data_IF_065976633133
#
_entry.id   IF_065976633133
#
_cell.length_a   1.000
_cell.length_b   1.000
_cell.length_c   1.000
_cell.angle_alpha   90.00
_cell.angle_beta   90.00
_cell.angle_gamma   90.00
#
_symmetry.space_group_name_H-M   'P 1'
#
loop_
_entity.id
_entity.type
_entity.pdbx_description
1 polymer ?
#
# COMPACT_ATOMS: atom_id res chain seq x y z
N UNK A 1 14.42 1.95 -18.70
CA UNK A 1 13.07 1.49 -18.69
C UNK A 1 13.06 1.03 -17.24
N UNK A 2 11.15 1.26 -16.97
CA UNK A 2 11.44 1.46 -15.25
C UNK A 2 11.08 0.03 -14.84
N UNK A 3 11.05 -1.53 -16.14
CA UNK A 3 10.49 -2.73 -15.67
C UNK A 3 12.23 -3.11 -15.73
N UNK A 4 12.85 -2.89 -15.97
CA UNK A 4 14.75 -3.12 -16.08
C UNK A 4 14.87 -2.38 -14.48
N UNK A 5 14.50 -0.86 -13.68
CA UNK A 5 14.82 -0.81 -12.80
C UNK A 5 14.14 -1.26 -11.73
N UNK A 6 12.49 -1.68 -11.55
CA UNK A 6 12.35 -2.78 -10.66
C UNK A 6 12.76 -4.56 -10.87
N UNK A 7 13.53 -5.11 -11.83
CA UNK A 7 13.70 -6.27 -11.50
C UNK A 7 15.30 -5.87 -11.07
N UNK A 8 16.38 -5.33 -10.90
CA UNK A 8 17.11 -5.12 -10.49
C UNK A 8 17.04 -4.24 -8.92
N UNK A 9 15.74 -3.50 -8.55
CA UNK A 9 15.29 -3.72 -7.22
C UNK A 9 15.07 -4.64 -6.49
N UNK A 10 14.24 -5.65 -6.92
CA UNK A 10 13.80 -7.14 -6.58
C UNK A 10 14.97 -8.13 -6.33
N UNK A 11 15.88 -7.69 -6.50
CA UNK A 11 17.30 -8.87 -6.64
C UNK A 11 17.46 -8.66 -4.90
N UNK A 12 17.88 -7.75 -4.20
CA UNK A 12 17.94 -7.57 -3.34
C UNK A 12 17.15 -7.88 -2.49
N UNK A 13 15.56 -7.42 -2.53
CA UNK A 13 14.58 -7.68 -1.75
C UNK A 13 14.59 -9.22 -1.47
N UNK A 14 14.53 -9.96 -3.16
CA UNK A 14 14.15 -11.55 -2.63
C UNK A 14 15.39 -11.87 -1.96
N UNK A 15 16.67 -11.83 -2.17
CA UNK A 15 17.76 -12.00 -1.00
C UNK A 15 17.52 -11.85 0.65
N UNK A 16 17.31 -10.73 0.40
CA UNK A 16 17.10 -10.72 2.12
C UNK A 16 16.12 -11.32 2.50
N UNK A 17 15.22 -11.47 1.74
CA UNK A 17 13.65 -12.24 2.27
C UNK A 17 14.17 -14.22 2.28
N UNK A 18 15.41 -14.32 1.45
CA UNK A 18 15.67 -16.14 0.97
C UNK A 18 16.65 -15.79 2.48
N UNK A 19 17.33 -15.21 2.74
CA UNK A 19 18.63 -15.14 3.63
C UNK A 19 17.63 -15.52 5.25
N UNK A 20 17.02 -14.31 5.47
CA UNK A 20 16.20 -14.82 6.21
C UNK A 20 15.12 -15.82 6.91
N UNK A 21 14.45 -16.31 5.74
CA UNK A 21 14.20 -17.21 5.77
C UNK A 21 15.21 -18.95 6.01
N UNK A 22 16.07 -18.55 5.80
CA UNK A 22 17.17 -19.50 5.91
C UNK A 22 18.04 -19.27 7.26
N UNK A 23 17.82 -17.96 8.14
CA UNK A 23 18.18 -18.20 9.30
C UNK A 23 17.17 -17.83 10.27
N UNK A 24 16.15 -17.73 9.88
CA UNK A 24 14.94 -17.82 11.02
C UNK A 24 14.58 -19.29 10.78
N UNK A 25 14.80 -20.11 12.41
CA UNK A 25 14.70 -21.75 12.46
C UNK A 25 12.66 -21.00 12.44
N UNK A 26 11.95 -21.07 11.17
CA UNK A 26 10.48 -21.14 11.44
C UNK A 26 10.06 -22.07 10.48
N UNK A 27 9.65 -23.62 11.49
CA UNK A 27 9.22 -24.89 11.11
C UNK A 27 8.29 -24.39 9.77
N UNK A 28 8.32 -25.71 8.83
CA UNK A 28 7.49 -25.36 8.06
C UNK A 28 5.42 -25.47 8.05
N UNK A 29 4.62 -24.94 7.66
CA UNK A 29 3.72 -24.90 7.78
C UNK A 29 3.07 -26.77 7.90
N UNK A 30 2.50 -27.01 8.58
CA UNK A 30 1.72 -28.33 8.20
C UNK A 30 0.47 -28.86 6.96
N UNK A 31 0.54 -30.02 6.67
CA UNK A 31 -0.61 -30.04 5.83
C UNK A 31 -2.06 -30.01 6.59
N UNK A 32 -2.22 -29.60 7.47
CA UNK A 32 -3.44 -29.71 8.23
C UNK A 32 -3.76 -28.30 8.76
N UNK A 33 -2.92 -27.76 8.64
CA UNK A 33 -2.71 -25.73 8.84
C UNK A 33 -2.74 -25.40 7.42
N UNK A 34 -2.45 -25.61 6.64
CA UNK A 34 -2.92 -25.42 4.90
C UNK A 34 -3.89 -25.21 4.72
N UNK A 35 -4.79 -26.69 5.14
CA UNK A 35 -6.76 -26.81 5.07
C UNK A 35 -7.15 -25.85 5.86
N UNK A 36 -6.86 -25.06 7.04
CA UNK A 36 -7.48 -24.23 8.13
C UNK A 36 -7.16 -22.92 7.51
N UNK A 37 -6.18 -22.81 6.73
CA UNK A 37 -5.83 -21.12 6.45
C UNK A 37 -7.06 -20.34 5.61
N UNK A 38 -7.52 -19.34 5.84
CA UNK A 38 -8.02 -18.67 4.96
C UNK A 38 -7.68 -18.36 3.35
N UNK A 39 -8.79 -18.65 1.99
CA UNK A 39 -8.32 -18.95 1.15
C UNK A 39 -7.71 -17.47 0.45
N UNK A 40 -8.48 -16.62 1.00
CA UNK A 40 -7.95 -15.27 0.81
C UNK A 40 -6.48 -14.48 1.48
N UNK A 41 -5.72 -15.12 2.49
CA UNK A 41 -4.57 -14.72 2.93
C UNK A 41 -3.40 -15.16 2.24
N UNK A 42 -3.35 -16.00 1.53
CA UNK A 42 -2.20 -15.54 0.75
C UNK A 42 -2.06 -14.21 -0.77
N UNK A 43 -3.35 -13.69 -0.81
CA UNK A 43 -3.90 -12.31 -1.69
C UNK A 43 -2.83 -11.29 -1.11
N UNK A 44 -2.49 -11.65 -0.01
CA UNK A 44 -1.94 -10.31 0.64
C UNK A 44 -0.82 -9.86 0.19
N UNK A 45 0.07 -10.17 -0.48
CA UNK A 45 1.10 -10.46 -1.33
C UNK A 45 0.77 -9.71 -2.79
N UNK A 46 -0.53 -9.45 -3.50
CA UNK A 46 -1.25 -8.74 -4.20
C UNK A 46 -1.21 -8.12 -3.98
N UNK A 47 -1.67 -7.23 -2.97
CA UNK A 47 -1.97 -6.01 -2.32
C UNK A 47 -0.52 -5.48 -2.29
N UNK A 48 0.67 -6.06 -2.19
CA UNK A 48 2.26 -5.26 -2.54
C UNK A 48 2.29 -5.15 -3.60
N UNK A 49 1.94 -5.97 -4.91
CA UNK A 49 2.10 -5.38 -5.75
C UNK A 49 1.66 -4.38 -6.84
N UNK A 50 0.70 -4.21 -6.45
CA UNK A 50 -0.45 -2.83 -6.58
C UNK A 50 0.09 -2.15 -6.36
N UNK A 51 0.73 -1.66 -5.14
CA UNK A 51 1.74 -0.43 -4.74
C UNK A 51 3.22 -0.51 -5.27
N UNK A 52 3.63 -1.56 -5.77
CA UNK A 52 5.44 -1.15 -6.24
C UNK A 52 4.60 -0.65 -7.87
N UNK A 53 3.65 -1.40 -8.89
CA UNK A 53 3.14 -1.02 -9.84
C UNK A 53 2.33 0.26 -9.87
N UNK A 54 2.03 0.95 -8.92
CA UNK A 54 1.23 2.15 -8.67
C UNK A 54 2.58 3.10 -8.55
N UNK A 55 3.44 3.11 -7.60
CA UNK A 55 4.80 3.61 -7.41
C UNK A 55 5.23 3.99 -8.94
N UNK A 56 5.69 2.57 -9.60
CA UNK A 56 6.60 3.01 -11.06
C UNK A 56 5.85 3.44 -12.12
N UNK A 57 4.15 3.70 -12.05
CA UNK A 57 3.74 4.01 -13.11
C UNK A 57 3.54 5.57 -13.15
N UNK A 58 3.24 5.82 -11.78
CA UNK A 58 2.58 7.36 -11.24
C UNK A 58 3.45 7.68 -10.81
N UNK A 59 4.20 7.75 -9.64
CA UNK A 59 5.42 8.63 -9.22
C UNK A 59 5.48 9.90 -9.97
N UNK A 60 6.12 9.26 -11.65
CA UNK A 60 6.17 10.23 -12.42
C UNK A 60 5.49 11.53 -12.74
N UNK A 61 4.27 11.12 -12.08
CA UNK A 61 2.76 11.91 -13.04
C UNK A 61 2.28 13.04 -11.95
N UNK A 62 2.60 12.54 -10.60
CA UNK A 62 1.89 12.63 -9.18
C UNK A 62 3.13 13.29 -8.50
N UNK A 63 4.29 13.15 -8.87
CA UNK A 63 5.41 13.08 -7.75
C UNK A 63 5.05 12.35 -5.96
N UNK A 64 6.18 12.13 -5.92
CA UNK A 64 6.54 11.15 -4.85
C UNK A 64 6.25 11.69 -3.54
N UNK A 65 6.12 12.49 -3.14
CA UNK A 65 5.90 13.30 -1.77
C UNK A 65 3.98 13.10 -1.91
N UNK A 66 3.43 13.64 -2.82
CA UNK A 66 1.58 13.19 -2.94
C UNK A 66 1.44 12.13 -3.08
N UNK A 67 2.28 11.44 -3.69
CA UNK A 67 1.57 10.03 -4.14
C UNK A 67 2.07 9.20 -2.88
N UNK A 68 3.37 9.04 -2.40
CA UNK A 68 3.48 8.40 -1.03
C UNK A 68 2.50 8.98 0.06
N UNK A 69 2.56 10.45 0.69
CA UNK A 69 1.06 10.61 1.57
C UNK A 69 -0.19 10.04 1.33
N UNK A 70 -0.84 10.29 -0.04
CA UNK A 70 -1.73 9.95 -0.18
C UNK A 70 -2.25 8.09 -0.24
N UNK A 71 -1.27 7.40 -0.40
CA UNK A 71 -1.09 5.95 -0.22
C UNK A 71 -1.35 5.98 1.12
N UNK A 72 -0.27 6.49 2.05
CA UNK A 72 -0.28 5.81 3.16
C UNK A 72 -1.29 6.67 4.13
N UNK A 73 -2.00 7.71 3.95
CA UNK A 73 -3.33 7.94 4.24
C UNK A 73 -4.31 7.09 4.26
N UNK A 74 -4.37 6.96 3.17
CA UNK A 74 -5.11 6.08 2.35
C UNK A 74 -5.39 4.30 3.33
N UNK A 75 -4.31 3.92 3.59
CA UNK A 75 -3.60 2.83 4.32
C UNK A 75 -4.12 2.67 5.59
N UNK A 76 -3.80 4.08 6.31
CA UNK A 76 -3.74 4.11 7.52
C UNK A 76 -5.66 4.46 8.05
N UNK A 77 -6.38 5.24 7.32
CA UNK A 77 -7.79 4.81 7.36
C UNK A 77 -8.36 3.67 7.16
N UNK A 78 -8.02 3.21 6.20
CA UNK A 78 -8.95 1.85 5.74
C UNK A 78 -8.38 1.04 7.14
N UNK A 79 -6.68 1.00 7.53
CA UNK A 79 -6.59 -0.10 8.88
C UNK A 79 -7.20 0.38 9.75
N UNK A 80 -7.87 1.72 9.82
CA UNK A 80 -8.47 2.05 11.29
C UNK A 80 -10.00 1.91 11.22
N UNK A 81 -10.66 1.69 9.49
CA UNK A 81 -11.68 1.32 9.46
C UNK A 81 -11.88 -0.69 9.71
N UNK A 82 -11.21 -0.88 9.64
CA UNK A 82 -10.86 -2.61 9.57
C UNK A 82 -10.74 -3.12 11.14
N UNK A 83 -9.65 -2.11 12.26
CA UNK A 83 -9.69 -2.16 13.39
C UNK A 83 -11.29 -1.47 13.92
N UNK A 84 -11.80 -0.80 13.64
CA UNK A 84 -13.01 -0.17 14.27
C UNK A 84 -14.52 -1.31 13.97
N UNK A 85 -14.08 -1.56 12.63
CA UNK A 85 -15.28 -3.09 12.27
C UNK A 85 -14.68 -4.20 12.54
N UNK A 86 -13.71 -4.36 13.08
CA UNK A 86 -13.50 -6.06 13.42
C UNK A 86 -13.51 -6.50 12.02
N UNK A 87 -13.16 -6.12 10.89
CA UNK A 87 -13.30 -7.08 9.74
C UNK A 87 -12.54 -7.80 9.61
N UNK A 88 -12.46 -8.71 8.48
CA UNK A 88 -11.50 -10.66 8.18
C UNK A 88 -11.28 -10.64 9.89
N UNK A 89 -11.70 -11.01 11.14
CA UNK A 89 -11.52 -11.40 12.30
C UNK A 89 -10.63 -10.83 13.08
N UNK A 90 -10.47 -9.62 12.93
CA UNK A 90 -9.60 -8.92 13.98
C UNK A 90 -10.71 -8.90 15.08
N UNK A 91 -9.82 -8.59 16.48
CA UNK A 91 -10.57 -7.96 17.69
C UNK A 91 -11.45 -7.07 16.91
N UNK A 92 -12.86 -6.44 17.17
CA UNK A 92 -13.13 -4.58 16.97
C UNK A 92 -12.59 -3.93 18.61
N UNK A 93 -11.49 -3.21 18.18
CA UNK A 93 -10.92 -2.58 18.94
C UNK A 93 -12.42 -1.45 19.60
N UNK A 94 -13.46 -1.01 18.37
CA UNK A 94 -14.66 -0.55 18.93
C UNK A 94 -14.18 0.89 18.70
N UNK A 95 -14.83 2.23 18.34
CA UNK A 95 -14.66 3.17 17.74
C UNK A 95 -13.64 3.95 18.55
N UNK A 96 -12.79 4.38 18.52
CA UNK A 96 -12.11 5.78 19.13
C UNK A 96 -11.47 6.94 18.79
N UNK A 97 -12.16 8.07 19.19
CA UNK A 97 -12.25 9.17 18.45
C UNK A 97 -10.61 9.84 17.73
N UNK A 98 -9.55 9.24 18.73
CA UNK A 98 -8.30 9.92 18.77
C UNK A 98 -7.20 9.50 17.73
N UNK A 99 -7.46 7.88 17.03
CA UNK A 99 -6.88 7.69 15.89
C UNK A 99 -7.72 7.97 14.91
N UNK A 100 -8.83 8.16 14.28
CA UNK A 100 -9.91 8.87 14.19
C UNK A 100 -9.48 10.22 13.21
N UNK A 101 -9.14 11.32 14.54
CA UNK A 101 -8.40 12.70 14.36
C UNK A 101 -7.35 12.66 13.65
N UNK A 102 -6.28 11.67 14.30
CA UNK A 102 -5.21 11.37 12.99
C UNK A 102 -5.40 11.45 11.94
N UNK A 103 -6.10 10.19 11.51
CA UNK A 103 -6.86 10.39 9.98
C UNK A 103 -6.71 10.99 9.53
N UNK A 104 -7.88 11.72 10.03
CA UNK A 104 -8.62 13.02 8.99
C UNK A 104 -7.23 13.99 9.46
N UNK A 105 -6.21 14.19 10.08
CA UNK A 105 -5.57 15.18 10.10
C UNK A 105 -4.04 14.92 8.65
N UNK A 106 -4.07 13.34 8.50
CA UNK A 106 -3.20 12.85 7.82
C UNK A 106 -3.95 13.47 6.20
N UNK A 107 -5.18 12.95 6.35
CA UNK A 107 -5.76 13.20 5.14
C UNK A 107 -5.78 14.91 4.50
N UNK A 108 -5.85 16.00 5.60
CA UNK A 108 -5.63 17.62 5.54
C UNK A 108 -4.44 17.34 4.78
N UNK A 109 -3.32 16.89 5.68
CA UNK A 109 -1.81 17.09 5.18
C UNK A 109 -1.27 16.67 4.02
N UNK A 110 -1.83 15.77 3.75
CA UNK A 110 -1.89 15.01 1.81
C UNK A 110 -2.23 16.45 1.15
N UNK A 111 -3.60 16.65 1.17
CA UNK A 111 -4.22 17.74 0.08
C UNK A 111 -3.34 19.06 0.31
N UNK A 112 -2.59 19.60 1.48
CA UNK A 112 -1.89 20.40 1.32
C UNK A 112 -0.87 19.96 0.36
N UNK A 113 0.07 19.29 1.01
CA UNK A 113 1.11 19.03 -0.12
C UNK A 113 0.87 18.35 -1.59
N UNK A 114 -0.44 18.19 -1.94
CA UNK A 114 -0.93 17.55 -3.20
C UNK A 114 -0.90 19.52 -3.73
N UNK A 115 -1.57 20.10 -3.25
CA UNK A 115 -2.07 21.68 -3.36
C UNK A 115 -0.96 22.22 -3.65
N UNK A 116 0.28 22.12 -2.80
CA UNK A 116 1.66 22.73 -3.49
C UNK A 116 2.64 22.03 -3.98
N UNK A 117 2.37 20.96 -4.17
CA UNK A 117 3.27 20.32 -5.18
C UNK A 117 2.28 20.65 -6.67
N UNK A 118 1.33 20.68 -7.36
CA UNK A 118 0.07 21.36 -7.93
C UNK A 118 1.02 22.28 -8.27
N UNK A 119 1.11 23.77 -7.42
CA UNK A 119 1.31 25.00 -8.09
C UNK A 119 2.79 25.35 -8.13
N UNK A 120 3.79 24.61 -7.89
CA UNK A 120 5.33 24.68 -8.27
C UNK A 120 4.89 24.06 -9.54
N UNK A 121 4.29 23.03 -10.45
CA UNK A 121 4.23 22.38 -11.62
C UNK A 121 4.07 23.28 -12.72
N UNK A 122 3.22 24.34 -11.73
CA UNK A 122 2.61 25.71 -13.01
C UNK A 122 3.62 26.52 -12.65
N UNK A 123 3.68 26.78 -12.05
CA UNK A 123 4.95 27.83 -11.77
C UNK A 123 6.61 27.88 -12.74
N UNK A 124 6.59 26.26 -13.22
CA UNK A 124 7.91 25.99 -14.07
C UNK A 124 7.05 25.41 -15.32
N UNK A 125 5.66 24.89 -15.33
CA UNK A 125 5.49 25.02 -17.30
C UNK A 125 5.02 26.55 -17.61
N UNK A 126 4.92 27.22 -17.44
CA UNK A 126 4.87 28.81 -17.92
C UNK A 126 6.26 28.99 -18.83
N UNK A 127 7.07 28.48 -18.35
CA UNK A 127 8.55 29.07 -18.98
C UNK A 127 8.84 27.85 -20.07
N UNK A 128 8.09 27.01 -20.27
CA UNK A 128 8.78 25.74 -21.30
C UNK A 128 7.32 25.10 -22.16
N UNK A 129 7.28 25.10 -23.05
CA UNK A 129 6.09 24.33 -24.00
C UNK A 129 4.93 24.85 -24.12
N UNK A 130 4.86 26.02 -24.61
CA UNK A 130 3.40 26.06 -25.82
C UNK A 130 3.84 24.97 -27.22
N UNK A 131 2.77 24.06 -27.26
CA UNK A 131 2.72 23.17 -28.47
C UNK A 131 3.13 21.66 -27.81
N UNK A 132 2.26 20.77 -27.55
CA UNK A 132 2.10 19.49 -27.74
C UNK A 132 0.59 18.86 -27.03
N UNK A 133 -0.55 19.08 -27.72
CA UNK A 133 -1.27 17.54 -27.97
C UNK A 133 -1.86 17.75 -26.43
N UNK A 134 -3.05 17.93 -26.70
CA UNK A 134 -4.25 17.70 -25.77
C UNK A 134 -4.67 16.22 -25.93
N UNK A 135 -3.63 15.66 -24.58
CA UNK A 135 -4.18 13.97 -24.57
C UNK A 135 -5.00 14.32 -22.76
N UNK A 136 -6.45 14.13 -23.41
CA UNK A 136 -7.31 13.80 -22.62
C UNK A 136 -7.14 13.86 -20.99
N UNK A 137 -7.95 14.92 -20.31
CA UNK A 137 -8.14 14.94 -19.06
C UNK A 137 -8.78 13.71 -17.86
N UNK A 138 -9.01 12.65 -18.69
CA UNK A 138 -9.26 11.64 -18.15
C UNK A 138 -7.94 10.98 -17.31
N UNK A 139 -6.79 11.12 -17.53
CA UNK A 139 -5.76 10.19 -16.94
C UNK A 139 -5.34 10.61 -15.72
N UNK A 140 -5.68 12.44 -15.29
CA UNK A 140 -5.54 12.84 -14.20
C UNK A 140 -6.34 12.62 -13.02
N UNK A 141 -7.12 12.78 -13.39
CA UNK A 141 -8.58 12.48 -12.49
C UNK A 141 -8.54 10.96 -12.19
N UNK A 142 -8.26 10.22 -12.59
CA UNK A 142 -8.44 8.62 -12.27
C UNK A 142 -7.13 8.53 -11.40
N UNK A 143 -6.13 9.14 -11.03
CA UNK A 143 -4.90 8.95 -10.83
C UNK A 143 -5.02 8.83 -9.03
N UNK A 144 -5.56 10.02 -8.63
CA UNK A 144 -6.00 10.07 -6.86
C UNK A 144 -6.94 8.92 -6.48
N UNK A 145 -8.10 8.34 -7.28
CA UNK A 145 -9.08 7.70 -6.90
C UNK A 145 -8.32 6.27 -7.14
N UNK A 146 -7.04 5.59 -8.07
CA UNK A 146 -6.34 4.73 -7.83
C UNK A 146 -5.60 4.70 -6.33
N UNK A 147 -4.73 5.91 -6.70
CA UNK A 147 -3.60 5.59 -5.45
C UNK A 147 -4.68 5.21 -4.03
N UNK A 148 -6.02 5.90 -3.74
CA UNK A 148 -6.73 5.72 -2.37
C UNK A 148 -6.56 4.24 -2.78
N UNK A 149 -7.31 3.71 -3.93
CA UNK A 149 -7.42 1.89 -4.00
C UNK A 149 -6.73 1.03 -3.35
N UNK A 150 -5.26 1.62 -4.26
CA UNK A 150 -4.02 1.10 -4.04
C UNK A 150 -3.68 0.96 -2.72
N UNK A 151 -3.61 1.93 -1.90
CA UNK A 151 -3.27 2.40 -0.14
C UNK A 151 -4.53 1.37 0.45
N UNK A 152 -5.72 1.35 0.05
CA UNK A 152 -6.92 0.79 1.16
C UNK A 152 -6.13 -0.97 0.59
N UNK A 153 -6.39 -1.74 -0.62
CA UNK A 153 -5.83 -2.55 -1.07
C UNK A 153 -4.53 -2.97 -0.17
N UNK A 154 -3.42 -2.28 0.15
CA UNK A 154 -2.06 -2.20 0.97
C UNK A 154 -2.78 -2.53 2.36
N UNK A 155 -3.61 -2.01 3.10
CA UNK A 155 -4.31 -2.18 4.54
C UNK A 155 -4.71 -3.65 4.52
N UNK A 156 -5.84 -4.02 3.48
CA UNK A 156 -6.07 -5.58 3.47
C UNK A 156 -5.34 -6.21 3.39
N UNK A 157 -4.43 -6.08 2.93
CA UNK A 157 -3.04 -7.14 2.45
C UNK A 157 -2.31 -7.37 4.07
N UNK A 158 -1.90 -6.35 4.54
CA UNK A 158 -1.20 -6.23 5.66
C UNK A 158 -2.18 -6.90 6.61
N UNK A 159 -3.92 -6.83 6.82
CA UNK A 159 -4.43 -7.55 8.43
C UNK A 159 -3.95 -9.16 7.18
N UNK A 160 -4.31 -9.47 6.02
CA UNK A 160 -4.79 -10.69 5.67
C UNK A 160 -3.24 -11.47 5.57
N UNK A 161 -1.90 -10.67 6.00
CA UNK A 161 -0.30 -11.25 6.31
C UNK A 161 -0.50 -11.68 7.56
N UNK A 162 -1.10 -10.64 8.11
CA UNK A 162 -1.16 -10.87 9.88
C UNK A 162 -2.09 -12.10 10.12
N UNK A 163 -3.11 -12.39 9.47
CA UNK A 163 -3.74 -13.20 10.07
C UNK A 163 -3.16 -14.81 9.26
N UNK A 164 -2.30 -14.75 7.99
CA UNK A 164 -1.71 -15.39 7.82
C UNK A 164 -0.36 -16.43 8.69
N UNK A 165 0.13 -14.59 9.34
CA UNK A 165 1.32 -15.16 10.85
C UNK A 165 0.25 -15.87 11.66
N UNK A 166 -0.78 -15.31 12.26
CA UNK A 166 -1.60 -16.23 13.16
C UNK A 166 -1.76 -17.64 12.95
N UNK A 167 -2.56 -17.71 11.71
CA UNK A 167 -2.61 -19.27 11.06
C UNK A 167 -1.44 -20.34 11.24
N UNK A 168 -0.69 -19.63 11.17
CA UNK A 168 0.99 -20.52 10.88
C UNK A 168 1.16 -20.44 12.22
N UNK A 169 0.78 -20.66 13.74
CA UNK A 169 0.78 -20.86 14.99
C UNK A 169 0.92 -22.54 15.34
N UNK A 170 1.94 -22.60 15.42
CA UNK A 170 2.35 -24.37 15.55
C UNK A 170 1.64 -24.94 16.93
N UNK A 171 1.23 -25.89 16.66
CA UNK A 171 0.64 -26.48 18.04
C UNK A 171 1.41 -26.97 18.47
N UNK A 172 2.87 -27.45 18.52
CA UNK A 172 4.06 -27.46 19.14
C UNK A 172 4.82 -26.30 20.48
N UNK A 173 4.46 -25.47 20.10
CA UNK A 173 4.56 -24.11 20.91
C UNK A 173 3.69 -23.41 21.43
N UNK A 174 2.26 -24.44 22.27
CA UNK A 174 1.18 -23.97 22.99
C UNK A 174 0.76 -24.90 24.11
#
# INVERSE_FOLDING_TARGET
NPWLAATVSVLPIVFVFVTLFLVMPTPLPSLDTLGKMPWYAPLGGLAGAVAVFGGLVFIDKVGAGPFNGLTLTANIITSLALDTFGLFGLQAAGFKALPWLGGVLMAVGVVFIAKTAGNKTAGHRTAGKKDEGESHGVGGKLLYPFILVAGALMAIGVVWNGQLRGALVNPWLA
#
